data_IF_247409895075
#
_entry.id   IF_247409895075
#
_cell.length_a   1.000
_cell.length_b   1.000
_cell.length_c   1.000
_cell.angle_alpha   90.00
_cell.angle_beta   90.00
_cell.angle_gamma   90.00
#
_symmetry.space_group_name_H-M   'P 1'
#
loop_
_entity.id
_entity.type
_entity.pdbx_description
1 polymer ?
#
# COMPACT_ATOMS: atom_id res chain seq x y z
N UNK A 1 26.29 12.84 2.32
CA UNK A 1 24.71 12.30 3.40
C UNK A 1 24.39 10.96 3.21
N UNK A 2 24.14 10.68 4.09
CA UNK A 2 23.64 9.31 3.94
C UNK A 2 22.06 9.48 3.83
N UNK A 3 21.35 8.49 2.82
CA UNK A 3 19.61 8.80 2.54
C UNK A 3 19.17 7.63 3.15
N UNK A 4 18.57 7.98 4.33
CA UNK A 4 18.01 6.90 4.93
C UNK A 4 16.36 6.72 4.08
N UNK A 5 16.45 5.42 3.59
CA UNK A 5 15.24 4.28 2.96
C UNK A 5 14.34 4.20 3.87
N UNK A 6 13.22 4.53 3.93
CA UNK A 6 12.10 4.23 4.78
C UNK A 6 10.89 3.70 3.80
N UNK A 7 10.60 2.20 4.27
CA UNK A 7 9.67 1.15 4.13
C UNK A 7 8.96 0.80 4.98
N UNK A 8 7.54 1.11 4.84
CA UNK A 8 6.83 0.43 5.91
C UNK A 8 5.94 -0.85 5.01
N UNK A 9 5.92 -1.79 5.99
CA UNK A 9 4.70 -2.47 5.56
C UNK A 9 3.39 -2.81 6.34
N UNK A 10 2.06 -2.44 6.06
CA UNK A 10 1.05 -2.89 6.41
C UNK A 10 0.62 -4.22 5.94
N UNK A 11 -0.02 -4.75 7.10
CA UNK A 11 -0.58 -6.20 7.06
C UNK A 11 -2.05 -6.53 7.98
N UNK A 12 -3.04 -6.33 7.42
CA UNK A 12 -4.35 -6.81 7.96
C UNK A 12 -4.67 -5.92 9.31
N UNK A 13 -4.05 -4.65 9.29
CA UNK A 13 -4.44 -3.53 10.13
C UNK A 13 -5.67 -2.97 9.86
N UNK A 14 -6.56 -3.35 10.93
CA UNK A 14 -8.15 -2.30 10.74
C UNK A 14 -7.16 -0.68 10.94
N UNK A 15 -8.62 -0.08 10.56
CA UNK A 15 -8.52 1.76 10.43
C UNK A 15 -7.44 2.42 11.93
N UNK A 16 -8.19 1.83 13.03
CA UNK A 16 -7.55 1.67 13.95
C UNK A 16 -6.30 2.23 14.29
N UNK A 17 -5.58 0.69 13.84
CA UNK A 17 -4.51 0.45 14.53
C UNK A 17 -3.20 1.59 13.05
N UNK A 18 -4.01 1.81 12.16
CA UNK A 18 -3.07 2.55 11.21
C UNK A 18 -2.91 3.77 11.31
N UNK A 19 -4.27 4.55 12.27
CA UNK A 19 -3.99 6.14 12.68
C UNK A 19 -3.06 5.48 13.71
N UNK A 20 -2.87 5.06 14.54
CA UNK A 20 -1.53 4.50 15.53
C UNK A 20 -0.64 4.61 15.29
N UNK A 21 -0.67 3.68 14.35
CA UNK A 21 1.26 3.78 13.15
C UNK A 21 1.68 5.10 13.14
N UNK A 22 0.37 6.10 12.02
CA UNK A 22 1.24 7.39 11.78
C UNK A 22 1.03 8.44 12.75
N UNK A 23 0.36 8.24 14.15
CA UNK A 23 0.88 9.13 14.95
C UNK A 23 2.28 8.82 15.80
N UNK A 24 2.07 7.51 15.55
CA UNK A 24 3.91 6.86 16.37
C UNK A 24 5.25 7.44 15.39
N UNK A 25 4.80 7.54 14.06
CA UNK A 25 5.91 7.96 13.20
C UNK A 25 5.29 9.30 13.00
N UNK A 26 4.91 10.14 13.20
CA UNK A 26 4.99 11.67 13.33
C UNK A 26 5.90 12.29 14.76
N UNK A 27 5.45 11.22 15.49
CA UNK A 27 5.87 11.58 16.87
C UNK A 27 7.66 11.69 16.15
N UNK A 28 8.17 10.84 15.63
CA UNK A 28 9.55 10.46 15.81
C UNK A 28 9.89 10.85 14.06
N UNK A 29 9.01 12.35 13.98
CA UNK A 29 9.45 12.75 12.67
C UNK A 29 10.06 12.23 11.69
N UNK A 30 9.07 10.88 11.47
CA UNK A 30 9.15 9.85 10.16
C UNK A 30 8.27 10.15 9.76
N UNK A 31 8.36 11.09 8.87
CA UNK A 31 6.74 11.63 7.99
C UNK A 31 7.05 11.30 6.43
N UNK A 32 8.23 10.95 6.09
CA UNK A 32 8.37 10.85 4.81
C UNK A 32 8.68 9.16 4.17
N UNK A 33 7.78 8.87 3.94
CA UNK A 33 7.95 7.00 3.57
C UNK A 33 8.26 6.65 1.80
N UNK A 34 9.27 6.43 1.80
CA UNK A 34 10.06 5.66 -0.09
C UNK A 34 8.83 4.51 -0.22
N UNK A 35 8.70 3.84 0.50
CA UNK A 35 7.90 2.79 -0.55
C UNK A 35 6.89 2.48 0.69
N UNK A 36 5.67 2.31 0.48
CA UNK A 36 4.89 1.35 1.15
C UNK A 36 4.19 0.63 0.55
N UNK A 37 4.13 -0.78 1.35
CA UNK A 37 4.01 -2.24 1.15
C UNK A 37 2.09 -2.32 1.87
N UNK A 38 1.19 -2.14 1.23
CA UNK A 38 -0.12 -2.39 1.50
C UNK A 38 -0.93 -3.76 1.36
N UNK A 39 -0.52 -4.44 2.03
CA UNK A 39 -0.97 -5.75 2.12
C UNK A 39 -2.48 -6.06 2.45
N UNK A 40 -3.26 -6.76 1.75
CA UNK A 40 -5.32 -6.42 2.09
C UNK A 40 -5.86 -5.27 1.97
N UNK A 41 -5.37 -4.71 0.57
CA UNK A 41 -6.00 -3.48 0.57
C UNK A 41 -7.68 -2.68 1.03
N UNK A 42 -8.18 -3.81 0.62
CA UNK A 42 -9.56 -3.62 0.28
C UNK A 42 -9.86 -3.13 -0.99
N UNK A 43 -10.56 -1.63 -0.38
CA UNK A 43 -11.13 -0.48 -1.32
C UNK A 43 -10.33 0.56 -1.21
N UNK A 44 -9.24 0.47 -0.54
CA UNK A 44 -8.25 1.77 -0.75
C UNK A 44 -8.19 2.97 0.55
N UNK A 45 -8.84 2.08 1.37
CA UNK A 45 -9.10 3.00 2.92
C UNK A 45 -7.79 3.15 3.32
N UNK A 46 -6.69 2.32 3.46
CA UNK A 46 -5.27 2.60 4.15
C UNK A 46 -4.33 3.35 3.37
N UNK A 47 -4.75 3.24 1.69
CA UNK A 47 -4.26 4.50 0.54
C UNK A 47 -4.53 5.54 0.88
N UNK A 48 -5.57 6.31 0.96
CA UNK A 48 -6.36 7.52 1.42
C UNK A 48 -6.01 8.01 2.63
N UNK A 49 -5.71 6.91 3.82
CA UNK A 49 -5.49 7.17 5.49
C UNK A 49 -3.59 7.86 5.03
N UNK A 50 -3.02 7.00 4.27
CA UNK A 50 -1.50 6.89 4.81
C UNK A 50 -1.41 8.27 3.62
N UNK A 51 -1.90 8.21 2.79
CA UNK A 51 -1.27 9.57 1.77
C UNK A 51 -1.51 10.79 1.76
N UNK A 52 -2.46 11.31 2.75
CA UNK A 52 -3.23 11.88 3.51
C UNK A 52 -2.49 12.65 4.47
N UNK A 53 -1.76 11.62 5.05
CA UNK A 53 -1.25 12.10 6.27
C UNK A 53 0.56 11.75 6.46
N UNK A 54 1.09 11.55 5.32
CA UNK A 54 2.42 11.41 5.61
C UNK A 54 2.93 11.51 3.82
N UNK A 55 4.21 11.50 3.64
CA UNK A 55 4.49 11.91 2.69
C UNK A 55 5.04 10.82 1.90
N UNK A 56 4.22 9.73 1.47
CA UNK A 56 4.91 9.15 0.50
C UNK A 56 5.20 9.01 -1.35
N UNK A 57 6.38 8.12 -1.15
CA UNK A 57 7.06 8.60 -2.73
C UNK A 57 6.59 7.57 -3.38
N UNK A 58 5.95 6.17 -3.15
CA UNK A 58 5.41 4.93 -3.72
C UNK A 58 4.78 4.04 -2.97
N UNK A 59 3.52 4.04 -3.58
CA UNK A 59 2.47 2.52 -2.37
C UNK A 59 2.27 1.47 -3.44
N UNK A 60 2.62 0.33 -3.20
CA UNK A 60 2.36 -0.78 -3.82
C UNK A 60 1.02 -1.71 -2.71
N UNK A 61 0.01 -1.87 -3.84
CA UNK A 61 -1.22 -2.20 -2.74
C UNK A 61 -1.64 -3.62 -3.60
N UNK A 62 -1.44 -4.46 -2.21
CA UNK A 62 -1.68 -6.16 -3.15
C UNK A 62 -2.90 -6.73 -2.63
N UNK A 63 -4.18 -6.91 -3.59
CA UNK A 63 -5.68 -7.20 -2.83
C UNK A 63 -5.98 -8.47 -3.24
N UNK A 64 -5.98 -9.78 -2.61
CA UNK A 64 -6.42 -10.97 -3.60
C UNK A 64 -7.62 -11.15 -3.93
N UNK A 65 -8.79 -10.66 -3.00
CA UNK A 65 -10.17 -10.63 -3.83
C UNK A 65 -10.34 -9.86 -5.01
N UNK A 66 -10.78 -10.40 -6.01
CA UNK A 66 -11.11 -10.01 -6.92
C UNK A 66 -11.92 -8.74 -7.82
N UNK A 67 -13.10 -8.98 -6.44
CA UNK A 67 -13.86 -7.92 -6.39
C UNK A 67 -13.38 -6.63 -5.88
N UNK A 68 -12.88 -7.00 -4.67
CA UNK A 68 -12.40 -5.77 -4.06
C UNK A 68 -11.26 -4.61 -4.95
N UNK A 69 -10.11 -6.26 -6.05
CA UNK A 69 -9.30 -5.39 -6.86
C UNK A 69 -10.13 -4.41 -7.79
N UNK A 70 -11.35 -4.49 -8.60
CA UNK A 70 -11.95 -4.05 -8.95
C UNK A 70 -12.34 -2.56 -8.59
N UNK A 71 -12.96 -2.54 -7.32
CA UNK A 71 -13.09 -1.56 -6.69
C UNK A 71 -11.85 -0.23 -6.53
N UNK A 72 -11.05 -1.35 -5.87
CA UNK A 72 -9.64 -0.64 -5.56
C UNK A 72 -8.87 -0.18 -7.09
N UNK A 73 -9.14 -0.82 -8.06
CA UNK A 73 -8.60 -0.09 -9.98
C UNK A 73 -9.56 1.16 -10.14
N UNK A 74 -10.59 0.79 -9.91
CA UNK A 74 -11.94 1.76 -10.09
C UNK A 74 -11.61 3.47 -9.40
N UNK A 75 -10.80 3.03 -7.93
CA UNK A 75 -10.74 4.43 -7.34
C UNK A 75 -9.09 4.84 -7.14
N UNK A 76 -8.11 3.57 -7.83
CA UNK A 76 -7.00 4.46 -8.53
C UNK A 76 -6.87 5.67 -9.41
N UNK A 77 -7.60 6.12 -9.85
CA UNK A 77 -7.45 7.55 -10.81
C UNK A 77 -8.02 8.17 -10.36
N UNK A 78 -8.90 8.37 -8.74
CA UNK A 78 -9.03 9.14 -8.20
C UNK A 78 -7.98 9.58 -7.33
N UNK A 79 -7.16 8.65 -7.21
CA UNK A 79 -6.29 8.79 -6.10
C UNK A 79 -4.80 9.14 -6.80
N UNK A 80 -4.78 8.74 -7.81
CA UNK A 80 -3.80 8.99 -8.72
C UNK A 80 -3.67 10.76 -9.00
N UNK A 81 -5.03 11.29 -9.06
CA UNK A 81 -4.93 12.84 -9.41
C UNK A 81 -5.02 13.81 -8.32
N UNK A 82 -5.45 12.79 -7.14
CA UNK A 82 -5.23 13.37 -5.61
C UNK A 82 -4.05 13.46 -4.90
N UNK A 83 -3.12 12.36 -5.12
CA UNK A 83 -1.82 12.06 -4.64
C UNK A 83 -0.94 12.44 -5.59
N UNK A 84 -0.94 13.48 -6.74
CA UNK A 84 0.06 13.41 -7.94
C UNK A 84 1.43 13.34 -7.46
N UNK A 85 1.88 13.35 -6.35
CA UNK A 85 3.48 13.11 -6.22
C UNK A 85 4.07 11.74 -5.43
N UNK A 86 2.66 11.13 -5.24
CA UNK A 86 3.01 9.79 -4.79
C UNK A 86 2.53 8.66 -5.87
N UNK A 87 3.71 7.38 -6.71
CA UNK A 87 3.34 6.46 -7.48
C UNK A 87 2.28 5.54 -6.84
N UNK A 88 1.56 5.70 -7.34
CA UNK A 88 0.08 4.25 -6.98
C UNK A 88 0.42 2.86 -7.45
N UNK A 89 1.08 1.93 -7.05
CA UNK A 89 0.70 0.26 -8.09
C UNK A 89 -0.39 -0.48 -7.23
N UNK A 90 -0.99 -0.87 -7.92
CA UNK A 90 -2.18 -1.90 -7.24
C UNK A 90 -1.85 -3.51 -7.86
N UNK A 91 -1.60 -4.83 -7.16
CA UNK A 91 -1.88 -6.20 -7.92
C UNK A 91 -2.92 -6.92 -7.04
N UNK A 92 -3.03 -7.81 -8.19
CA UNK A 92 -4.26 -8.50 -7.81
C UNK A 92 -3.61 -10.05 -7.51
N UNK A 93 -2.95 -10.24 -5.78
CA UNK A 93 -2.32 -10.96 -5.64
C UNK A 93 -2.14 -11.31 -4.26
N UNK A 94 -2.28 -12.23 -3.67
CA UNK A 94 -2.77 -12.60 -1.81
C UNK A 94 -1.01 -13.12 -1.65
N UNK A 95 -0.32 -12.24 -0.65
CA UNK A 95 0.70 -12.75 0.13
C UNK A 95 0.86 -13.06 0.93
N UNK A 96 0.90 -14.58 1.23
CA UNK A 96 1.09 -15.66 2.58
C UNK A 96 2.00 -16.22 2.38
N UNK A 97 1.91 -16.96 3.52
CA UNK A 97 3.38 -17.88 3.97
C UNK A 97 3.27 -19.51 2.77
N UNK A 98 1.93 -19.60 2.53
CA UNK A 98 0.46 -20.90 2.38
C UNK A 98 1.32 -20.46 0.65
N UNK A 99 1.45 -21.47 -0.10
CA UNK A 99 1.75 -21.27 -1.45
C UNK A 99 2.46 -20.02 -1.73
N UNK A 100 3.23 -20.06 -1.43
CA UNK A 100 4.34 -19.55 -2.31
C UNK A 100 4.40 -19.31 -3.18
N UNK A 101 4.69 -20.43 -4.10
CA UNK A 101 5.40 -20.99 -5.42
C UNK A 101 3.68 -20.41 -5.78
N UNK A 102 2.87 -20.48 -5.57
CA UNK A 102 1.28 -20.64 -6.65
C UNK A 102 1.36 -19.23 -6.72
N UNK A 103 1.43 -18.24 -5.12
CA UNK A 103 1.59 -17.00 -5.07
C UNK A 103 2.69 -16.08 -6.50
N UNK A 104 3.84 -16.35 -6.28
CA UNK A 104 4.71 -16.17 -7.46
C UNK A 104 4.20 -16.35 -8.75
N UNK A 105 3.59 -17.44 -9.11
CA UNK A 105 3.48 -17.49 -10.51
C UNK A 105 1.88 -17.08 -10.59
N UNK A 106 1.37 -16.18 -9.58
CA UNK A 106 0.07 -15.60 -10.06
C UNK A 106 1.29 -13.83 -10.13
N UNK A 107 1.91 -13.64 -9.54
CA UNK A 107 2.47 -12.58 -9.19
C UNK A 107 3.22 -11.90 -11.12
N UNK A 108 3.80 -13.46 -11.58
CA UNK A 108 5.09 -12.97 -12.91
C UNK A 108 3.46 -12.50 -14.50
N UNK A 109 2.25 -13.68 -13.60
CA UNK A 109 1.06 -13.52 -14.82
C UNK A 109 0.81 -12.24 -14.65
N UNK A 110 1.14 -11.55 -13.39
CA UNK A 110 0.07 -10.49 -13.54
C UNK A 110 0.83 -9.13 -14.02
N UNK A 111 2.11 -9.74 -13.78
CA UNK A 111 2.99 -8.60 -14.07
C UNK A 111 3.47 -8.34 -15.90
N UNK A 112 2.92 -9.34 -16.52
CA UNK A 112 3.43 -9.70 -18.04
C UNK A 112 2.26 -9.71 -18.84
#
# INVERSE_FOLDING_TARGET
MIKKLIILLLSFFDFFHQRKIIKFLSKKNLTKIDILFDIGAHKGESINLFLSNMNVKKIISFEPSPTNFLRLKNIKEHYIKKFDKTEILIENIGLGNENKEINFKQFEESSS
#
